data_IF_741265413829
#
_entry.id   IF_741265413829
#
_cell.length_a   1.000
_cell.length_b   1.000
_cell.length_c   1.000
_cell.angle_alpha   90.00
_cell.angle_beta   90.00
_cell.angle_gamma   90.00
#
_symmetry.space_group_name_H-M   'P 1'
#
loop_
_entity.id
_entity.type
_entity.pdbx_description
1 polymer ?
#
# COMPACT_ATOMS: atom_id res chain seq x y z
N UNK A 1 -13.24 71.13 15.32
CA UNK A 1 -13.26 69.74 15.94
C UNK A 1 -14.27 68.11 15.68
N UNK A 2 -13.69 67.37 14.62
CA UNK A 2 -14.24 66.16 15.18
C UNK A 2 -13.21 65.28 14.39
N UNK A 3 -12.68 64.63 14.67
CA UNK A 3 -11.62 63.12 14.24
C UNK A 3 -12.36 62.22 13.40
N UNK A 4 -11.63 62.20 12.27
CA UNK A 4 -11.67 61.15 11.02
C UNK A 4 -10.36 60.23 11.65
N UNK A 5 -10.59 59.44 12.61
CA UNK A 5 -9.61 57.66 12.65
C UNK A 5 -9.31 57.29 11.45
N UNK A 6 -8.67 56.77 11.03
CA UNK A 6 -8.27 55.96 9.93
C UNK A 6 -8.48 54.40 10.35
N UNK A 7 -9.28 54.21 9.40
CA UNK A 7 -9.54 52.73 9.56
C UNK A 7 -8.83 51.70 8.90
N UNK A 8 -8.24 51.38 9.81
CA UNK A 8 -7.28 50.26 9.12
C UNK A 8 -7.60 48.94 8.42
N UNK A 9 -8.02 48.68 7.48
CA UNK A 9 -8.38 47.63 7.13
C UNK A 9 -7.50 46.81 7.01
N UNK A 10 -7.16 45.54 8.36
CA UNK A 10 -6.31 44.40 8.19
C UNK A 10 -6.73 43.44 7.46
N UNK A 11 -5.95 43.61 6.21
CA UNK A 11 -6.45 42.09 5.40
C UNK A 11 -5.72 41.14 5.54
N UNK A 12 -6.10 40.57 6.48
CA UNK A 12 -5.48 39.22 6.33
C UNK A 12 -5.58 37.96 5.53
N UNK A 13 -4.50 38.23 4.65
CA UNK A 13 -4.30 37.34 3.64
C UNK A 13 -3.80 35.85 4.30
N UNK A 14 -4.67 35.36 4.30
CA UNK A 14 -4.97 33.86 4.52
C UNK A 14 -3.97 32.88 3.23
N UNK A 15 -3.26 32.48 3.53
CA UNK A 15 -1.94 32.04 2.88
C UNK A 15 -2.50 30.77 3.23
N UNK A 16 -3.43 29.73 2.16
CA UNK A 16 -3.88 28.34 2.58
C UNK A 16 -2.43 27.47 2.18
N UNK A 17 -1.69 27.22 3.18
CA UNK A 17 -0.88 26.50 2.90
C UNK A 17 -1.71 24.77 2.52
N UNK A 18 -1.23 24.70 1.34
CA UNK A 18 -1.43 23.59 0.60
C UNK A 18 -0.81 22.20 1.48
N UNK A 19 -0.85 21.77 2.31
CA UNK A 19 -0.27 20.54 2.90
C UNK A 19 -0.87 19.32 1.52
N UNK A 20 0.34 19.46 0.99
CA UNK A 20 0.58 18.04 -0.01
C UNK A 20 0.16 16.81 1.42
N UNK A 21 -0.15 16.45 1.67
CA UNK A 21 -0.56 14.87 2.28
C UNK A 21 0.27 14.36 1.03
N UNK A 22 1.12 13.91 1.44
CA UNK A 22 2.05 12.40 0.99
C UNK A 22 0.94 11.39 0.11
N UNK A 23 0.75 10.94 -0.38
CA UNK A 23 -0.17 10.15 -0.83
C UNK A 23 0.12 9.01 -0.21
N UNK A 24 -0.84 8.09 0.57
CA UNK A 24 -0.42 6.54 1.14
C UNK A 24 -0.11 5.76 -0.03
N UNK A 25 0.55 4.31 0.21
CA UNK A 25 0.92 3.45 -1.09
C UNK A 25 -0.30 3.20 -0.43
N UNK A 26 -0.92 2.78 -1.89
CA UNK A 26 -2.19 1.71 -2.18
C UNK A 26 -1.67 0.26 -2.88
N UNK A 27 -2.12 -0.59 -1.73
CA UNK A 27 -2.12 -2.02 -2.14
C UNK A 27 -3.43 -2.48 -2.22
N UNK A 28 -3.45 -3.70 -3.41
CA UNK A 28 -4.83 -3.94 -3.83
C UNK A 28 -4.21 -5.70 -4.41
N UNK A 29 -5.11 -6.40 -3.88
CA UNK A 29 -5.14 -7.73 -4.60
C UNK A 29 -6.32 -8.53 -4.58
N UNK A 30 -6.03 -9.52 -5.50
CA UNK A 30 -6.92 -10.06 -6.31
C UNK A 30 -6.61 -11.93 -6.54
N UNK A 31 -7.30 -12.78 -7.08
CA UNK A 31 -7.22 -13.93 -6.60
C UNK A 31 -8.00 -14.84 -8.06
N UNK A 32 -7.30 -14.92 -8.88
CA UNK A 32 -7.95 -15.37 -10.44
C UNK A 32 -7.15 -16.14 -11.00
N UNK A 33 -7.64 -17.63 -11.46
CA UNK A 33 -6.92 -18.25 -12.62
C UNK A 33 -5.48 -19.27 -11.16
N UNK A 34 -6.41 -19.44 -10.87
CA UNK A 34 -5.33 -20.33 -9.27
C UNK A 34 -3.90 -19.18 -8.79
N UNK A 35 -4.16 -18.22 -8.95
CA UNK A 35 -3.04 -17.12 -8.58
C UNK A 35 -3.02 -16.11 -7.62
N UNK A 36 -2.24 -15.68 -6.39
CA UNK A 36 -2.92 -14.61 -5.58
C UNK A 36 -2.05 -13.61 -6.20
N UNK A 37 -2.83 -12.43 -6.53
CA UNK A 37 -1.77 -11.20 -7.48
C UNK A 37 -2.02 -10.06 -6.00
N UNK A 38 -0.88 -9.40 -5.84
CA UNK A 38 -0.68 -8.61 -5.28
C UNK A 38 0.16 -7.21 -5.63
N UNK A 39 -0.69 -5.98 -5.45
CA UNK A 39 -0.35 -5.08 -6.70
C UNK A 39 -0.22 -3.56 -5.71
N UNK A 40 0.90 -3.18 -5.49
CA UNK A 40 1.64 -2.03 -4.71
C UNK A 40 1.89 -1.02 -5.65
N UNK A 41 1.45 0.26 -5.59
CA UNK A 41 1.10 1.49 -6.26
C UNK A 41 1.51 2.98 -5.51
N UNK A 42 2.51 2.96 -5.62
CA UNK A 42 3.06 4.14 -5.14
C UNK A 42 3.56 5.41 -5.59
N UNK A 43 3.28 6.80 -5.08
CA UNK A 43 3.66 8.23 -5.91
C UNK A 43 4.80 8.27 -6.61
N UNK A 44 6.18 7.74 -5.42
CA UNK A 44 6.92 7.65 -6.03
C UNK A 44 7.99 6.13 -6.72
N UNK A 45 9.13 6.20 -6.97
CA UNK A 45 9.92 5.00 -7.46
C UNK A 45 9.87 4.22 -6.41
N UNK A 46 9.33 2.51 -6.76
CA UNK A 46 9.68 1.68 -5.11
C UNK A 46 11.00 0.94 -5.38
N UNK A 47 11.74 0.74 -4.65
CA UNK A 47 12.98 -0.09 -4.33
C UNK A 47 13.19 -0.80 -3.26
N UNK A 48 12.10 -0.91 -2.91
CA UNK A 48 11.69 -1.53 -1.05
C UNK A 48 11.71 -3.58 -1.76
N UNK A 49 10.82 -3.99 -1.29
CA UNK A 49 10.33 -5.26 -1.54
C UNK A 49 8.85 -6.00 -0.59
N UNK A 50 8.30 -6.75 -1.28
CA UNK A 50 6.92 -7.48 -1.13
C UNK A 50 7.39 -8.32 -0.56
N UNK A 51 6.98 -8.83 0.22
CA UNK A 51 6.86 -9.86 0.93
C UNK A 51 5.77 -11.03 1.02
N UNK A 52 6.09 -12.52 1.54
CA UNK A 52 4.72 -13.14 1.52
C UNK A 52 5.22 -14.73 2.13
N UNK A 53 5.44 -15.41 2.90
CA UNK A 53 6.32 -15.90 3.53
C UNK A 53 7.83 -16.16 2.92
N UNK A 54 8.15 -17.30 2.42
CA UNK A 54 9.43 -17.00 1.32
C UNK A 54 9.20 -16.26 0.22
N UNK A 55 7.95 -16.22 -0.49
CA UNK A 55 7.70 -15.65 -1.82
C UNK A 55 8.01 -14.13 -1.95
N UNK A 56 8.68 -13.81 -2.28
CA UNK A 56 9.33 -12.42 -2.56
C UNK A 56 9.78 -11.42 -3.70
N UNK A 57 9.42 -10.24 -4.17
CA UNK A 57 9.41 -9.04 -5.39
C UNK A 57 10.32 -8.34 -4.89
N UNK A 58 11.58 -7.55 -5.40
CA UNK A 58 12.06 -6.45 -5.45
C UNK A 58 11.49 -5.12 -5.87
N UNK A 59 11.23 -4.30 -5.69
CA UNK A 59 11.09 -2.79 -6.58
C UNK A 59 11.84 -2.75 -7.18
N UNK A 60 11.64 -2.50 -8.60
CA UNK A 60 12.55 -2.30 -9.66
C UNK A 60 12.58 -0.70 -10.30
N UNK A 61 12.40 0.15 -9.16
CA UNK A 61 12.16 1.72 -9.22
C UNK A 61 10.91 2.06 -10.20
N UNK A 62 9.99 1.03 -10.16
CA UNK A 62 8.71 1.79 -10.64
C UNK A 62 7.73 1.99 -9.67
N UNK A 63 6.89 2.99 -10.29
CA UNK A 63 5.52 3.46 -8.93
C UNK A 63 4.55 2.25 -9.03
N UNK A 64 4.89 1.38 -9.59
CA UNK A 64 3.98 -0.35 -9.91
C UNK A 64 4.65 -1.66 -9.61
N UNK A 65 4.84 -2.15 -8.62
CA UNK A 65 5.17 -3.46 -8.04
C UNK A 65 4.36 -4.52 -8.15
N UNK A 66 4.50 -5.35 -8.88
CA UNK A 66 3.28 -6.38 -8.63
C UNK A 66 3.96 -7.98 -8.41
N UNK A 67 3.34 -8.73 -7.09
CA UNK A 67 3.80 -10.22 -6.78
C UNK A 67 2.92 -10.83 -7.02
N UNK A 68 3.23 -12.27 -8.10
CA UNK A 68 2.17 -12.60 -8.32
C UNK A 68 2.49 -14.75 -7.79
N UNK A 69 1.85 -15.04 -7.09
CA UNK A 69 2.07 -16.40 -6.10
C UNK A 69 0.96 -17.17 -7.20
N UNK A 70 1.57 -18.31 -7.66
CA UNK A 70 0.53 -19.41 -8.16
C UNK A 70 0.23 -20.11 -6.56
N UNK A 71 -1.15 -20.45 -6.57
CA UNK A 71 -1.85 -21.13 -5.44
C UNK A 71 -1.03 -22.59 -4.85
N UNK A 72 -0.38 -23.17 -6.42
CA UNK A 72 0.07 -24.55 -5.94
C UNK A 72 1.79 -24.29 -5.30
N UNK A 73 2.18 -22.87 -4.59
CA UNK A 73 3.22 -22.64 -3.96
C UNK A 73 2.23 -21.95 -2.66
N UNK A 74 1.23 -22.56 -2.62
CA UNK A 74 0.83 -21.73 -1.02
C UNK A 74 1.20 -21.83 0.17
N UNK A 75 1.58 -23.39 0.26
CA UNK A 75 2.76 -23.91 1.46
C UNK A 75 3.96 -23.09 1.64
N UNK A 76 5.19 -22.93 0.84
CA UNK A 76 6.42 -21.82 0.39
C UNK A 76 5.94 -20.77 0.72
N UNK A 77 4.55 -20.28 0.34
CA UNK A 77 4.39 -18.51 0.13
C UNK A 77 3.81 -18.51 1.36
N UNK A 78 3.84 -19.42 2.38
CA UNK A 78 2.92 -18.96 3.76
C UNK A 78 1.40 -18.46 3.46
N UNK A 79 0.91 -19.31 2.22
CA UNK A 79 -0.52 -19.22 2.27
C UNK A 79 -1.58 -19.99 2.37
N UNK A 80 -2.45 -19.88 3.36
CA UNK A 80 -3.53 -20.55 4.40
C UNK A 80 -4.87 -20.51 3.63
N UNK A 81 -5.15 -21.81 3.11
CA UNK A 81 -6.50 -22.42 2.65
C UNK A 81 -7.22 -22.32 4.45
N UNK A 82 -8.53 -22.10 3.94
CA UNK A 82 -9.51 -22.46 5.09
C UNK A 82 -10.76 -22.83 4.24
N UNK A 83 -10.91 -24.38 4.57
CA UNK A 83 -11.75 -25.38 3.33
C UNK A 83 -13.28 -25.16 3.70
N UNK A 84 -13.61 -24.41 5.09
CA UNK A 84 -14.81 -24.23 5.84
C UNK A 84 -15.47 -23.37 5.02
N UNK A 85 -14.92 -21.77 4.47
CA UNK A 85 -14.96 -20.69 4.21
C UNK A 85 -14.53 -20.62 2.53
N UNK A 86 -13.73 -21.65 1.86
CA UNK A 86 -13.44 -21.84 0.69
C UNK A 86 -12.49 -20.38 0.18
N UNK A 87 -11.79 -20.14 1.46
CA UNK A 87 -10.81 -19.07 1.62
C UNK A 87 -9.51 -18.83 1.52
N UNK A 88 -8.66 -18.46 0.97
CA UNK A 88 -7.22 -18.40 1.21
C UNK A 88 -7.15 -17.15 1.86
N UNK A 89 -5.84 -17.16 3.35
CA UNK A 89 -5.49 -15.25 3.35
C UNK A 89 -4.05 -16.12 3.83
N UNK A 90 -3.09 -14.73 4.02
CA UNK A 90 -1.56 -14.87 3.54
C UNK A 90 -1.36 -13.26 4.62
N UNK A 91 -0.68 -13.16 5.51
CA UNK A 91 0.29 -12.22 5.92
C UNK A 91 1.14 -11.46 4.84
N UNK A 92 1.25 -10.20 4.06
CA UNK A 92 1.80 -9.80 3.60
C UNK A 92 2.68 -8.23 4.16
N UNK A 93 4.00 -8.70 3.88
CA UNK A 93 4.70 -7.45 4.64
C UNK A 93 5.61 -6.76 3.60
N UNK A 94 5.12 -5.12 3.48
CA UNK A 94 5.86 -4.80 2.79
C UNK A 94 7.00 -3.78 2.70
N UNK A 95 7.99 -3.54 2.92
CA UNK A 95 8.93 -2.69 3.07
C UNK A 95 9.68 -2.22 1.99
N UNK A 96 9.68 -0.37 2.84
CA UNK A 96 10.19 0.35 1.79
C UNK A 96 11.82 0.50 1.54
N UNK A 97 12.48 -0.05 2.37
CA UNK A 97 13.48 -0.19 2.21
C UNK A 97 14.63 -1.89 1.63
N UNK A 98 15.38 -2.25 1.03
CA UNK A 98 15.63 -3.51 0.84
C UNK A 98 16.68 -4.24 2.29
N UNK A 99 16.70 -3.67 3.40
CA UNK A 99 17.58 -4.35 4.30
C UNK A 99 17.01 -3.61 5.63
N UNK A 100 16.27 -2.53 5.66
CA UNK A 100 15.94 -1.72 7.08
C UNK A 100 14.84 -2.08 7.07
N UNK A 101 13.85 -2.23 8.27
CA UNK A 101 12.84 -2.22 8.67
C UNK A 101 12.13 -0.37 9.25
N UNK A 102 11.49 0.26 8.84
CA UNK A 102 10.96 1.25 8.68
C UNK A 102 9.39 1.47 9.44
N UNK A 103 9.30 2.41 9.48
CA UNK A 103 7.91 2.87 10.42
C UNK A 103 7.05 2.84 9.82
N UNK A 104 7.43 3.27 8.22
CA UNK A 104 6.43 3.39 7.16
C UNK A 104 6.57 2.20 6.55
N UNK A 105 6.61 0.91 6.58
CA UNK A 105 7.00 -0.71 6.92
C UNK A 105 4.82 -1.20 6.63
N UNK A 106 4.87 -1.44 5.86
CA UNK A 106 3.22 -2.07 5.67
C UNK A 106 3.41 -3.62 6.56
N UNK A 107 2.13 -3.70 7.34
CA UNK A 107 2.02 -5.43 7.00
C UNK A 107 0.41 -5.68 7.23
N UNK A 108 0.22 -6.34 6.73
CA UNK A 108 -1.34 -6.53 6.69
C UNK A 108 -1.73 -8.24 6.47
N UNK A 109 -3.00 -8.18 6.95
CA UNK A 109 -3.47 -9.60 6.43
C UNK A 109 -4.32 -9.71 5.09
N UNK A 110 -4.27 -10.44 3.97
CA UNK A 110 -5.17 -10.29 3.05
C UNK A 110 -6.00 -11.51 3.01
N UNK A 111 -6.90 -11.45 2.56
CA UNK A 111 -7.79 -12.63 2.21
C UNK A 111 -8.62 -12.64 0.61
N UNK A 112 -8.78 -13.75 0.08
CA UNK A 112 -9.76 -13.50 -0.80
C UNK A 112 -10.46 -14.98 -1.04
N UNK A 113 -11.83 -15.26 -1.54
CA UNK A 113 -12.15 -16.19 -1.71
C UNK A 113 -12.16 -17.06 -3.12
N UNK A 114 -11.85 -18.60 -3.03
CA UNK A 114 -11.89 -19.11 -4.15
C UNK A 114 -12.79 -18.96 -5.16
N UNK A 115 -12.90 -18.57 -6.53
CA UNK A 115 -14.10 -18.37 -7.09
C UNK A 115 -13.84 -19.44 -8.16
N UNK A 116 -13.44 -20.89 -7.76
CA UNK A 116 -13.76 -21.46 -8.74
C UNK A 116 -15.14 -21.42 -9.93
N UNK A 117 -15.18 -20.53 -10.42
CA UNK A 117 -16.21 -20.60 -11.49
C UNK A 117 -15.98 -20.87 -12.71
#
# INVERSE_FOLDING_TARGET
FSSHGPMIHLLIFVFSLSFSSADQPQVSWSCVGGRLIIDLTTDSSFEGRIQVGECTVNGTSSRNTQLIIPFVDYDRCGIRYEESLSSFSSPVSIHFHRALILDSDLSMNISCFDNSS
#
